data_IF_120596680991
#
_entry.id   IF_120596680991
#
_cell.length_a   1.000
_cell.length_b   1.000
_cell.length_c   1.000
_cell.angle_alpha   90.00
_cell.angle_beta   90.00
_cell.angle_gamma   90.00
#
_symmetry.space_group_name_H-M   'P 1'
#
loop_
_entity.id
_entity.type
_entity.pdbx_description
1 polymer ?
#
# COMPACT_ATOMS: atom_id res chain seq x y z
N UNK A 1 -25.88 -2.05 -21.32
CA UNK A 1 -25.26 -1.29 -20.09
C UNK A 1 -24.17 -1.91 -19.82
N UNK A 2 -22.95 -0.58 -20.61
CA UNK A 2 -22.14 -0.65 -21.08
C UNK A 2 -21.30 -0.42 -19.35
N UNK A 3 -20.46 -1.42 -18.25
CA UNK A 3 -19.86 -0.75 -17.27
C UNK A 3 -18.77 -0.20 -17.50
N UNK A 4 -18.60 1.00 -17.13
CA UNK A 4 -17.51 2.05 -17.48
C UNK A 4 -16.32 1.75 -16.12
N UNK A 5 -15.30 0.95 -16.59
CA UNK A 5 -14.54 0.53 -15.58
C UNK A 5 -13.74 2.06 -15.33
N UNK A 6 -14.58 2.47 -14.07
CA UNK A 6 -13.80 3.45 -13.56
C UNK A 6 -12.11 3.64 -13.80
N UNK A 7 -11.54 4.26 -14.47
CA UNK A 7 -9.66 4.37 -14.02
C UNK A 7 -9.80 5.15 -12.70
N UNK A 8 -9.51 4.68 -11.86
CA UNK A 8 -9.21 5.28 -10.95
C UNK A 8 -7.35 6.16 -10.75
N UNK A 9 -7.46 7.04 -11.19
CA UNK A 9 -6.32 7.59 -11.32
C UNK A 9 -5.87 7.68 -10.25
N UNK A 10 -4.42 6.83 -9.95
CA UNK A 10 -3.63 6.95 -9.02
C UNK A 10 -3.10 8.11 -8.16
N UNK A 11 -3.21 8.46 -6.86
CA UNK A 11 -3.14 9.84 -6.45
C UNK A 11 -1.74 9.37 -6.18
N UNK A 12 -0.81 10.61 -6.88
CA UNK A 12 0.34 11.07 -7.51
C UNK A 12 0.73 12.08 -6.28
N UNK A 13 1.60 11.42 -5.29
CA UNK A 13 1.92 12.22 -4.13
C UNK A 13 2.93 13.30 -4.11
N UNK A 14 3.56 14.40 -4.08
CA UNK A 14 5.07 14.91 -4.38
C UNK A 14 5.65 14.87 -3.05
N UNK A 15 5.09 13.81 -2.22
CA UNK A 15 6.23 13.60 -0.41
C UNK A 15 7.08 12.86 -1.11
N UNK A 16 8.27 13.22 -0.31
CA UNK A 16 9.04 12.61 -0.70
C UNK A 16 9.42 11.27 0.58
N UNK A 17 8.36 11.22 1.01
CA UNK A 17 8.00 10.06 2.22
C UNK A 17 7.34 9.19 1.89
N UNK A 18 7.90 7.97 2.05
CA UNK A 18 7.61 6.22 2.08
C UNK A 18 7.92 6.33 3.42
N UNK A 19 6.71 5.26 3.88
CA UNK A 19 6.12 5.22 5.24
C UNK A 19 6.78 3.36 5.18
N UNK A 20 7.40 2.75 6.12
CA UNK A 20 7.54 1.97 6.15
C UNK A 20 6.11 1.15 7.09
N UNK A 21 5.32 0.07 6.61
CA UNK A 21 4.18 -0.75 7.30
C UNK A 21 5.00 -2.25 7.81
N UNK A 22 5.33 -1.80 8.80
CA UNK A 22 6.14 -3.21 9.91
C UNK A 22 5.66 -3.64 11.31
N UNK A 23 4.15 -4.24 11.21
CA UNK A 23 3.10 -4.98 12.07
C UNK A 23 3.33 -6.27 11.71
N UNK A 24 2.70 -6.68 13.08
CA UNK A 24 2.64 -8.52 12.90
C UNK A 24 1.08 -8.57 12.37
N UNK A 25 0.13 -7.38 13.14
CA UNK A 25 -1.35 -7.42 12.98
C UNK A 25 -2.00 -6.53 11.95
N UNK A 26 -2.46 -7.25 10.98
CA UNK A 26 -3.04 -6.79 9.78
C UNK A 26 -4.03 -5.48 10.03
N UNK A 27 -5.01 -5.64 10.82
CA UNK A 27 -5.89 -4.53 11.40
C UNK A 27 -5.54 -3.28 12.27
N UNK A 28 -4.15 -3.57 12.60
CA UNK A 28 -3.68 -2.68 13.09
C UNK A 28 -2.89 -1.66 12.07
N UNK A 29 -1.98 -2.37 10.99
CA UNK A 29 -1.48 -1.33 9.68
C UNK A 29 -2.87 -1.00 9.29
N UNK A 30 -4.04 -1.60 8.76
CA UNK A 30 -5.03 -0.84 8.78
C UNK A 30 -5.53 0.19 9.31
N UNK A 31 -5.62 -0.17 10.54
CA UNK A 31 -6.53 1.35 11.61
C UNK A 31 -5.43 2.26 11.25
N UNK A 32 -4.06 1.85 11.01
CA UNK A 32 -3.42 3.51 10.41
C UNK A 32 -3.29 3.91 9.48
N UNK A 33 -3.27 2.93 8.68
CA UNK A 33 -3.58 3.58 6.86
C UNK A 33 -4.74 4.07 6.68
N UNK A 34 -6.02 4.10 7.54
CA UNK A 34 -7.16 4.69 7.54
C UNK A 34 -7.15 6.02 7.68
N UNK A 35 -5.72 5.97 8.63
CA UNK A 35 -6.19 7.93 8.80
C UNK A 35 -5.05 8.44 8.14
N UNK A 36 -4.35 8.20 7.12
CA UNK A 36 -3.59 8.71 6.09
C UNK A 36 -4.38 8.83 5.09
N UNK A 37 -3.71 9.91 4.04
CA UNK A 37 -4.11 9.97 2.60
C UNK A 37 -2.91 9.63 1.80
N UNK A 38 -3.27 8.78 0.18
CA UNK A 38 -2.39 8.59 -0.62
C UNK A 38 -1.53 9.80 -0.81
N UNK A 39 -1.98 11.37 -1.14
CA UNK A 39 -1.10 12.56 -1.04
C UNK A 39 -0.43 12.85 -0.05
N UNK A 40 -0.30 12.24 1.06
CA UNK A 40 0.38 12.70 1.96
C UNK A 40 1.98 11.72 1.66
N UNK A 41 1.65 10.58 1.51
CA UNK A 41 3.05 9.52 1.62
C UNK A 41 2.65 8.29 0.51
N UNK A 42 3.71 7.32 0.33
CA UNK A 42 3.54 6.07 -0.28
C UNK A 42 3.93 5.87 0.60
N UNK A 43 3.52 4.14 0.11
CA UNK A 43 3.73 2.87 1.62
C UNK A 43 4.95 2.13 1.15
N UNK A 44 5.55 1.82 2.17
CA UNK A 44 6.14 0.55 1.72
C UNK A 44 5.67 -0.74 2.80
N UNK A 45 6.10 -1.75 1.90
CA UNK A 45 5.98 -3.33 2.33
C UNK A 45 6.91 -4.00 2.20
N UNK A 46 7.36 -4.42 3.44
CA UNK A 46 8.85 -5.09 3.47
C UNK A 46 8.41 -6.79 3.78
N UNK A 47 9.70 -7.31 4.09
CA UNK A 47 9.57 -9.10 4.31
C UNK A 47 8.20 -9.53 5.28
N UNK A 48 8.35 -8.67 6.22
CA UNK A 48 7.03 -9.26 7.64
C UNK A 48 6.03 -8.98 7.15
N UNK A 49 5.42 -8.17 6.45
CA UNK A 49 3.82 -7.74 5.90
C UNK A 49 4.14 -9.17 4.95
N UNK A 50 4.87 -8.48 4.17
CA UNK A 50 4.74 -9.84 2.77
C UNK A 50 4.54 -11.33 3.37
N UNK A 51 5.23 -11.90 3.96
CA UNK A 51 5.32 -13.07 4.25
C UNK A 51 4.18 -13.88 5.18
N UNK A 52 3.54 -12.23 6.37
CA UNK A 52 2.44 -13.05 6.75
C UNK A 52 1.42 -12.78 6.08
N UNK A 53 1.37 -11.36 4.65
CA UNK A 53 0.21 -11.18 4.43
C UNK A 53 -0.46 -11.41 2.93
N UNK A 54 1.11 -11.66 2.22
CA UNK A 54 1.40 -11.90 0.87
C UNK A 54 0.87 -10.61 0.14
N UNK A 55 0.29 -11.37 -1.11
CA UNK A 55 0.54 -9.77 -1.81
C UNK A 55 -1.04 -9.41 -2.16
N UNK A 56 -1.88 -10.05 -1.75
CA UNK A 56 -3.37 -9.17 -0.98
C UNK A 56 -3.35 -8.57 -0.82
N UNK A 57 -2.16 -8.30 0.56
CA UNK A 57 -2.70 -6.88 1.55
C UNK A 57 -1.90 -6.13 0.33
N UNK A 58 -0.95 -6.05 -0.28
CA UNK A 58 -0.40 -5.11 -1.27
C UNK A 58 -1.78 -4.67 -2.27
N UNK A 59 -2.26 -5.39 -2.34
CA UNK A 59 -3.77 -5.45 -3.69
C UNK A 59 -4.74 -4.48 -3.22
N UNK A 60 -4.94 -4.29 -1.59
CA UNK A 60 -5.74 -3.83 -0.53
C UNK A 60 -5.28 -2.32 -0.31
N UNK A 61 -3.63 -2.50 -0.22
CA UNK A 61 -3.10 -0.84 -0.20
C UNK A 61 -3.63 0.24 -1.47
N UNK A 62 -3.25 -0.82 -2.77
CA UNK A 62 -3.35 0.04 -3.68
C UNK A 62 -5.30 0.28 -4.10
N UNK A 63 -5.78 -0.71 -3.64
CA UNK A 63 -7.36 -0.43 -4.19
C UNK A 63 -7.61 0.89 -3.12
N UNK A 64 -6.85 1.61 -2.09
CA UNK A 64 -7.14 2.41 -1.66
C UNK A 64 -6.43 3.90 -1.67
N UNK A 65 -5.75 3.91 -3.29
CA UNK A 65 -5.31 4.61 -4.06
C UNK A 65 -3.32 4.92 -3.72
N UNK A 66 -2.68 4.17 -2.90
CA UNK A 66 -1.35 4.31 -2.35
C UNK A 66 -0.60 3.79 -3.59
N UNK A 67 0.55 4.41 -3.46
CA UNK A 67 1.99 3.78 -4.46
C UNK A 67 2.46 2.99 -3.49
N UNK A 68 2.86 1.91 -3.97
CA UNK A 68 3.44 0.89 -3.17
C UNK A 68 5.07 0.33 -3.35
N UNK A 69 6.19 0.73 -2.44
CA UNK A 69 7.30 0.38 -2.46
C UNK A 69 7.35 -1.53 -2.12
N UNK A 70 7.16 -2.00 -3.01
CA UNK A 70 7.49 -3.94 -2.49
C UNK A 70 9.12 -4.03 -2.10
N UNK A 71 9.11 -3.81 -1.00
CA UNK A 71 10.51 -3.89 -0.56
C UNK A 71 11.05 -5.36 -0.15
N UNK A 72 11.39 -5.98 -0.97
CA UNK A 72 11.56 -7.19 -0.61
C UNK A 72 13.41 -8.08 -0.91
N UNK A 73 14.05 -6.99 -1.55
CA UNK A 73 15.31 -7.20 -1.50
C UNK A 73 15.66 -8.38 -2.08
N UNK A 74 14.87 -8.70 -3.59
CA UNK A 74 15.07 -10.35 -4.16
C UNK A 74 16.64 -10.21 -4.71
N UNK A 75 17.50 -10.92 -4.12
CA UNK A 75 18.71 -11.19 -4.43
C UNK A 75 18.95 -12.41 -4.88
N UNK A 76 18.90 -13.13 -6.16
CA UNK A 76 18.92 -14.50 -6.36
C UNK A 76 20.15 -14.29 -7.52
#
# INVERSE_FOLDING_TARGET
MTLTASSSSRAVTNSPVVVALDYHNRDDALSFVDKIDPRDCRLKVGKEMFTLFGPQFVRELQQRGFDIFLDLKFHD
#
